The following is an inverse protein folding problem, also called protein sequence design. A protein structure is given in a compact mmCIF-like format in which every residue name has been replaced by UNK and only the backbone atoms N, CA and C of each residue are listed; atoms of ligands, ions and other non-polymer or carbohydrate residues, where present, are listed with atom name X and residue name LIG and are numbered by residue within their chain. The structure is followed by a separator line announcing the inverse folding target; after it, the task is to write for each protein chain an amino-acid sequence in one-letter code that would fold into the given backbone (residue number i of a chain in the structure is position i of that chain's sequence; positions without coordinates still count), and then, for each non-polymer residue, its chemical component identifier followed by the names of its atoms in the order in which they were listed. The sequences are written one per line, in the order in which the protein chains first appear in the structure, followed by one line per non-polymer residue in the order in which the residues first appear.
data_IF_890237604844
#
_entry.id   IF_890237604844
#
_cell.length_a   1.000
_cell.length_b   1.000
_cell.length_c   1.000
_cell.angle_alpha   90.00
_cell.angle_beta   90.00
_cell.angle_gamma   90.00
#
_symmetry.space_group_name_H-M   'P 1'
#
loop_
_entity.id
_entity.type
_entity.pdbx_description
1 polymer ?
#
# COMPACT_ATOMS: atom_id res chain seq x y z
N UNK A 1 62.66 8.56 -12.27
CA UNK A 1 61.54 9.16 -12.44
C UNK A 1 60.32 8.14 -13.06
N UNK A 2 60.47 7.52 -14.02
CA UNK A 2 59.33 6.65 -14.95
C UNK A 2 58.86 5.84 -13.69
N UNK A 3 59.63 4.54 -13.04
CA UNK A 3 58.96 4.12 -12.09
C UNK A 3 58.16 4.46 -10.97
N UNK A 4 57.86 5.93 -10.80
CA UNK A 4 57.58 6.62 -9.87
C UNK A 4 55.70 6.95 -10.48
N UNK A 5 56.18 7.33 -11.67
CA UNK A 5 55.06 7.80 -12.08
C UNK A 5 54.01 6.68 -12.48
N UNK A 6 54.50 5.43 -12.90
CA UNK A 6 53.98 3.75 -13.47
C UNK A 6 53.08 3.45 -11.84
N UNK A 7 54.14 3.47 -10.71
CA UNK A 7 53.78 3.18 -9.36
C UNK A 7 52.37 4.01 -8.96
N UNK A 8 52.32 4.98 -9.35
CA UNK A 8 51.00 6.06 -8.98
C UNK A 8 50.01 5.91 -10.10
N UNK A 9 50.05 5.20 -11.10
CA UNK A 9 48.82 4.54 -11.95
C UNK A 9 48.23 3.85 -11.63
N UNK A 10 49.39 2.75 -11.59
CA UNK A 10 48.84 1.66 -10.74
C UNK A 10 48.39 1.52 -9.43
N UNK A 11 48.09 2.77 -8.58
CA UNK A 11 47.65 3.03 -6.97
C UNK A 11 46.71 3.45 -7.33
N UNK A 12 46.24 4.66 -8.62
CA UNK A 12 45.08 4.89 -9.03
C UNK A 12 44.50 4.10 -9.81
N UNK A 13 44.47 3.18 -10.61
CA UNK A 13 43.58 1.74 -10.86
C UNK A 13 42.99 1.31 -10.06
N UNK A 14 43.91 0.68 -9.38
CA UNK A 14 43.25 -0.63 -7.92
C UNK A 14 42.31 0.36 -7.41
N UNK A 15 42.70 1.66 -7.13
CA UNK A 15 41.37 2.52 -6.62
C UNK A 15 40.21 3.05 -7.09
N UNK A 16 40.25 3.29 -8.36
CA UNK A 16 39.38 3.21 -9.29
C UNK A 16 38.53 1.67 -9.04
N UNK A 17 38.81 0.54 -9.25
CA UNK A 17 38.34 -0.83 -9.24
C UNK A 17 37.83 -0.96 -7.91
N UNK A 18 38.15 -0.67 -6.93
CA UNK A 18 37.98 -1.05 -5.23
C UNK A 18 36.87 0.44 -5.54
N UNK A 19 36.49 1.15 -6.03
CA UNK A 19 35.47 2.19 -5.82
C UNK A 19 34.23 1.49 -6.59
N UNK A 20 35.08 0.97 -7.98
CA UNK A 20 33.64 0.17 -9.07
C UNK A 20 32.92 -1.04 -8.46
N UNK A 21 33.94 -1.54 -7.67
CA UNK A 21 33.42 -3.06 -6.33
C UNK A 21 32.77 -1.94 -5.31
N UNK A 22 32.66 -1.28 -4.74
CA UNK A 22 32.19 -0.93 -4.01
C UNK A 22 30.57 -0.33 -4.17
N UNK A 23 31.04 0.53 -5.33
CA UNK A 23 29.14 0.90 -6.10
C UNK A 23 28.53 -0.18 -6.53
N UNK A 24 28.64 -1.30 -6.77
CA UNK A 24 28.12 -2.17 -6.78
C UNK A 24 27.59 -2.69 -5.87
N UNK A 25 28.73 -3.10 -4.68
CA UNK A 25 27.94 -3.56 -3.48
C UNK A 25 26.32 -2.18 -2.55
N UNK A 26 26.75 -1.62 -3.28
CA UNK A 26 25.82 -0.21 -2.81
C UNK A 26 24.62 -0.62 -3.77
N UNK A 27 24.57 -0.56 -5.33
CA UNK A 27 23.29 -1.23 -5.65
C UNK A 27 22.75 -2.09 -5.03
N UNK A 28 23.64 -3.42 -5.09
CA UNK A 28 22.97 -4.72 -4.32
C UNK A 28 22.25 -4.37 -2.98
N UNK A 29 23.05 -3.36 -2.15
CA UNK A 29 22.05 -2.89 -0.84
C UNK A 29 21.30 -2.55 -1.21
N UNK A 30 20.93 -1.23 -2.07
CA UNK A 30 19.89 -0.60 -2.20
C UNK A 30 18.49 -1.73 -2.78
N UNK A 31 18.91 -2.28 -3.51
CA UNK A 31 17.62 -3.63 -4.12
C UNK A 31 17.11 -4.31 -3.19
N UNK A 32 18.19 -5.06 -1.81
CA UNK A 32 17.96 -5.20 -0.93
C UNK A 32 17.25 -4.39 0.21
N UNK A 33 17.50 -3.73 0.15
CA UNK A 33 16.75 -2.63 1.44
C UNK A 33 15.96 -1.94 0.80
N UNK A 34 15.13 -2.68 -0.02
CA UNK A 34 13.73 -1.47 -0.39
C UNK A 34 13.28 -1.65 1.20
N UNK A 35 12.41 -0.14 1.62
CA UNK A 35 11.48 -0.37 2.48
C UNK A 35 10.15 -1.19 1.39
N UNK A 36 9.36 -1.80 1.82
CA UNK A 36 8.14 -2.32 1.62
C UNK A 36 7.34 -1.22 1.80
N UNK A 37 7.57 -0.36 0.52
CA UNK A 37 6.12 0.44 0.07
C UNK A 37 4.94 -0.36 0.63
N UNK A 38 4.52 -0.03 2.02
CA UNK A 38 2.96 -0.50 2.47
C UNK A 38 2.43 0.16 1.17
N UNK A 39 2.26 -0.61 -0.28
CA UNK A 39 1.53 -0.85 -1.08
C UNK A 39 -0.07 -0.92 0.07
N UNK A 40 -0.54 0.42 0.50
CA UNK A 40 -1.97 0.43 0.92
C UNK A 40 -2.46 -0.37 -0.34
N UNK A 41 -2.84 -1.85 0.10
CA UNK A 41 -4.00 -1.85 -0.57
C UNK A 41 -5.01 -1.20 -1.02
N UNK A 42 -5.12 0.10 -1.68
CA UNK A 42 -6.19 0.77 -1.81
C UNK A 42 -7.47 -0.09 -1.80
N UNK A 43 -7.78 -0.42 -0.66
CA UNK A 43 -9.25 -0.72 -0.13
C UNK A 43 -10.27 0.00 -1.21
N UNK A 44 -10.30 -1.02 -2.14
CA UNK A 44 -11.33 -0.99 -3.40
C UNK A 44 -12.68 -0.05 -2.55
N UNK A 45 -13.18 0.90 -2.97
CA UNK A 45 -14.71 1.20 -2.02
C UNK A 45 -15.45 1.51 -3.14
N UNK A 46 -16.60 0.45 -3.13
CA UNK A 46 -17.91 1.33 -3.97
C UNK A 46 -18.49 2.16 -2.83
N UNK A 47 -18.75 3.31 -3.40
CA UNK A 47 -19.37 4.47 -2.87
C UNK A 47 -20.89 3.87 -3.28
N UNK A 48 -21.59 4.28 -2.43
CA UNK A 48 -23.46 4.16 -2.46
C UNK A 48 -24.05 5.47 -1.50
N UNK A 49 -25.02 5.88 -2.87
CA UNK A 49 -25.71 7.29 -2.06
C UNK A 49 -26.54 6.60 -1.51
N UNK A 50 -27.25 6.53 -0.27
CA UNK A 50 -28.18 6.11 0.36
C UNK A 50 -29.46 6.65 0.05
N UNK A 51 -30.67 5.92 -0.44
CA UNK A 51 -31.52 6.64 -1.01
C UNK A 51 -32.45 6.36 0.03
N UNK A 52 -34.06 7.42 -0.40
CA UNK A 52 -34.89 6.96 0.75
C UNK A 52 -35.45 6.05 1.26
N UNK A 53 -35.68 6.19 2.28
CA UNK A 53 -36.21 4.21 3.32
C UNK A 53 -35.40 3.27 3.22
N UNK A 54 -33.85 3.73 2.37
CA UNK A 54 -33.00 2.85 2.34
C UNK A 54 -32.31 2.36 3.65
N UNK A 55 -32.19 1.11 4.34
CA UNK A 55 -31.03 0.71 5.51
C UNK A 55 -29.52 0.20 5.35
N UNK A 56 -29.41 0.18 6.34
CA UNK A 56 -27.61 -0.31 6.54
C UNK A 56 -27.93 -1.73 6.21
N UNK A 57 -28.99 -2.66 6.71
CA UNK A 57 -28.50 -3.55 6.10
C UNK A 57 -29.20 -4.03 4.71
N UNK A 58 -29.93 -3.39 4.27
CA UNK A 58 -30.14 -3.76 2.57
C UNK A 58 -29.05 -3.37 1.87
N UNK A 59 -27.95 -2.09 2.08
CA UNK A 59 -27.21 -2.02 1.87
C UNK A 59 -25.81 -3.04 1.83
N UNK A 60 -25.93 -3.43 2.84
CA UNK A 60 -24.86 -4.23 3.19
C UNK A 60 -25.18 -5.75 2.85
N UNK A 61 -26.58 -6.23 2.86
CA UNK A 61 -27.03 -7.49 2.44
C UNK A 61 -26.58 -7.37 0.71
N UNK A 62 -26.72 -6.05 0.01
CA UNK A 62 -26.43 -6.03 -1.37
C UNK A 62 -24.99 -6.19 -1.86
N UNK A 63 -24.23 -5.83 -0.95
CA UNK A 63 -23.02 -5.76 -1.46
C UNK A 63 -22.16 -7.04 -0.74
N UNK A 64 -22.83 -7.48 0.19
CA UNK A 64 -21.59 -8.76 1.32
C UNK A 64 -21.23 -9.82 -0.08
N UNK A 65 -20.35 -10.54 0.37
CA UNK A 65 -19.82 -11.82 -0.28
C UNK A 65 -20.46 -12.70 0.04
N UNK A 66 -20.72 -13.75 -0.67
CA UNK A 66 -21.62 -14.98 0.10
C UNK A 66 -20.92 -15.78 1.17
N UNK A 67 -19.55 -16.01 1.54
CA UNK A 67 -18.76 -16.48 2.50
C UNK A 67 -18.96 -15.49 4.14
N UNK A 68 -18.93 -14.13 4.14
CA UNK A 68 -19.15 -12.99 4.52
C UNK A 68 -20.17 -13.10 5.80
N UNK A 69 -20.59 -12.91 6.92
CA UNK A 69 -21.96 -12.81 7.83
C UNK A 69 -22.41 -11.60 7.65
N UNK A 70 -23.50 -11.19 7.68
CA UNK A 70 -24.54 -9.67 7.28
C UNK A 70 -23.39 -8.94 8.61
N UNK A 71 -23.95 -9.37 10.22
CA UNK A 71 -23.60 -8.72 10.24
C UNK A 71 -21.96 -8.12 10.76
N UNK A 72 -20.93 -8.96 10.12
CA UNK A 72 -19.76 -8.70 10.24
C UNK A 72 -19.19 -7.79 9.06
N UNK A 73 -20.42 -7.67 7.51
CA UNK A 73 -20.61 -6.64 6.86
C UNK A 73 -21.07 -5.25 7.27
N UNK A 74 -22.25 -5.18 8.08
CA UNK A 74 -22.64 -4.05 8.46
C UNK A 74 -21.53 -3.60 10.03
N UNK A 75 -20.61 -4.07 10.49
CA UNK A 75 -19.61 -4.12 11.55
C UNK A 75 -18.20 -3.27 10.71
N UNK A 76 -17.98 -4.25 9.19
CA UNK A 76 -17.07 -3.38 8.56
C UNK A 76 -17.77 -2.14 8.10
N UNK A 77 -18.73 -1.63 7.88
CA UNK A 77 -19.13 -0.89 6.92
C UNK A 77 -19.14 0.21 7.83
N UNK A 78 -19.72 0.04 9.12
CA UNK A 78 -19.70 0.99 10.73
C UNK A 78 -17.95 1.61 10.29
N UNK A 79 -17.38 0.62 10.57
CA UNK A 79 -16.47 1.22 10.80
C UNK A 79 -15.27 2.06 9.83
N UNK A 80 -15.32 1.54 8.54
CA UNK A 80 -14.94 1.92 7.31
C UNK A 80 -15.30 3.39 7.00
N UNK A 81 -16.76 3.61 7.91
CA UNK A 81 -17.75 5.55 7.48
C UNK A 81 -17.46 5.80 8.85
N UNK A 82 -16.91 5.39 9.69
CA UNK A 82 -17.19 6.25 11.10
C UNK A 82 -18.51 6.11 11.96
N UNK A 83 -19.30 5.25 11.41
CA UNK A 83 -20.98 4.99 11.77
C UNK A 83 -20.70 4.88 13.93
N UNK A 84 -20.90 5.52 14.12
CA UNK A 84 -21.42 4.80 15.88
C UNK A 84 -22.86 4.26 15.96
N UNK A 85 -23.44 4.58 14.87
CA UNK A 85 -24.90 3.40 14.94
C UNK A 85 -25.20 3.16 13.44
N UNK A 86 -26.02 1.93 13.56
CA UNK A 86 -27.10 1.72 11.98
C UNK A 86 -27.77 2.36 11.20
N UNK A 87 -28.13 3.53 12.17
CA UNK A 87 -28.69 4.85 11.58
C UNK A 87 -27.56 5.82 10.12
N UNK A 88 -28.68 5.53 8.99
CA UNK A 88 -27.98 6.25 7.80
C UNK A 88 -29.44 7.03 7.54
N UNK A 89 -29.29 8.16 6.79
CA UNK A 89 -29.83 9.18 6.13
C UNK A 89 -29.67 9.36 4.51
N UNK A 90 -30.73 9.73 4.11
CA UNK A 90 -30.89 9.80 2.63
C UNK A 90 -30.13 10.84 2.34
N UNK A 91 -29.19 10.95 0.59
CA UNK A 91 -27.94 11.27 0.61
C UNK A 91 -27.18 11.32 1.19
N UNK A 92 -26.66 10.49 2.17
CA UNK A 92 -25.32 9.94 2.64
C UNK A 92 -24.61 9.54 2.05
N UNK A 93 -23.27 9.15 1.85
CA UNK A 93 -22.01 8.33 0.85
C UNK A 93 -22.07 7.47 2.26
N UNK A 94 -22.03 6.25 1.41
CA UNK A 94 -21.31 5.06 2.51
C UNK A 94 -20.62 4.13 1.44
N UNK A 95 -18.89 4.18 2.13
CA UNK A 95 -18.16 3.52 1.25
C UNK A 95 -18.29 2.09 2.05
N UNK A 96 -17.78 0.86 0.62
CA UNK A 96 -18.34 -0.54 1.07
C UNK A 96 -17.34 -0.96 0.33
N UNK A 97 -15.83 -1.58 0.77
CA UNK A 97 -14.88 -2.37 1.19
C UNK A 97 -15.09 -3.40 -0.19
N UNK A 98 -14.23 -3.42 -0.96
CA UNK A 98 -14.81 -4.36 -2.19
C UNK A 98 -13.12 -5.55 -1.79
N UNK A 99 -12.28 -5.27 -0.79
CA UNK A 99 -11.12 -6.56 -0.62
C UNK A 99 -12.26 -7.26 0.75
N UNK A 100 -12.11 -8.10 0.90
CA UNK A 100 -12.34 -9.24 1.57
C UNK A 100 -11.35 -10.61 2.10
#
# INVERSE_FOLDING_TARGET
MKNKIEIVKNRLSKIILIMLIALNFLCIYLIYFQPKAMSNQEDEYILVIVKQGQTLWEIASEYKPKTIDIRKMIYIIKRENELGSALIKPGQIIKIPTSF
#
